data_IF_945718901662
#
_entry.id   IF_945718901662
#
_cell.length_a   1.000
_cell.length_b   1.000
_cell.length_c   1.000
_cell.angle_alpha   90.00
_cell.angle_beta   90.00
_cell.angle_gamma   90.00
#
_symmetry.space_group_name_H-M   'P 1'
#
loop_
_entity.id
_entity.type
_entity.pdbx_description
1 polymer ?
#
# COMPACT_ATOMS: atom_id res chain seq x y z
N UNK A 1 64.94 -20.57 -15.90
CA UNK A 1 64.89 -21.40 -14.13
C UNK A 1 63.86 -20.96 -13.83
N UNK A 2 63.79 -19.71 -12.93
CA UNK A 2 62.33 -19.26 -12.18
C UNK A 2 61.19 -19.83 -12.59
N UNK A 3 60.99 -19.34 -14.33
CA UNK A 3 59.90 -19.74 -15.17
C UNK A 3 59.45 -21.21 -15.11
N UNK A 4 60.38 -22.28 -14.92
CA UNK A 4 59.92 -23.53 -14.59
C UNK A 4 59.76 -23.97 -14.11
N UNK A 5 60.53 -23.30 -12.69
CA UNK A 5 60.14 -23.49 -11.18
C UNK A 5 58.35 -22.93 -10.80
N UNK A 6 58.18 -21.86 -11.11
CA UNK A 6 56.80 -21.51 -10.82
C UNK A 6 55.45 -22.10 -11.95
N UNK A 7 55.81 -22.45 -13.12
CA UNK A 7 55.40 -23.12 -14.10
C UNK A 7 54.82 -24.42 -13.48
N UNK A 8 55.90 -24.64 -12.77
CA UNK A 8 55.48 -26.41 -12.26
C UNK A 8 54.78 -26.45 -10.74
N UNK A 9 54.59 -25.44 -9.92
CA UNK A 9 54.24 -24.96 -8.54
C UNK A 9 52.91 -24.60 -9.03
N UNK A 10 52.53 -23.47 -10.15
CA UNK A 10 51.21 -23.18 -10.45
C UNK A 10 50.40 -24.74 -10.99
N UNK A 11 50.64 -25.46 -10.95
CA UNK A 11 50.10 -26.75 -11.75
C UNK A 11 49.43 -27.39 -10.50
N UNK A 12 48.22 -27.94 -11.10
CA UNK A 12 47.34 -28.62 -10.04
C UNK A 12 47.72 -29.95 -9.00
N UNK A 13 48.73 -30.15 -9.41
CA UNK A 13 49.42 -31.35 -8.75
C UNK A 13 50.65 -31.66 -8.98
N UNK A 14 51.51 -30.89 -7.46
CA UNK A 14 52.75 -30.67 -7.34
C UNK A 14 53.36 -32.15 -7.79
N UNK A 15 54.21 -31.81 -8.65
CA UNK A 15 55.51 -33.14 -8.87
C UNK A 15 56.41 -32.91 -8.71
N UNK A 16 57.07 -33.80 -7.40
CA UNK A 16 58.76 -33.45 -7.10
C UNK A 16 59.47 -34.01 -8.16
N UNK A 17 59.03 -35.24 -9.06
CA UNK A 17 59.81 -36.27 -9.73
C UNK A 17 60.41 -35.55 -10.91
N UNK A 18 58.79 -34.80 -11.30
CA UNK A 18 58.47 -33.92 -12.86
C UNK A 18 59.98 -32.99 -12.63
N UNK A 19 59.46 -32.09 -11.61
CA UNK A 19 60.23 -30.97 -11.34
C UNK A 19 61.72 -31.56 -10.80
N UNK A 20 62.49 -32.28 -10.38
CA UNK A 20 63.84 -32.90 -10.64
C UNK A 20 64.30 -33.09 -11.79
N UNK A 21 63.79 -33.83 -12.32
CA UNK A 21 63.79 -34.17 -14.02
C UNK A 21 63.95 -33.26 -15.19
N UNK A 22 62.40 -32.26 -14.99
CA UNK A 22 62.95 -31.38 -15.49
C UNK A 22 64.36 -30.44 -15.26
N UNK A 23 64.73 -30.48 -14.20
CA UNK A 23 66.06 -29.58 -13.80
C UNK A 23 67.20 -29.94 -14.07
N UNK A 24 67.50 -31.34 -14.14
CA UNK A 24 68.44 -32.32 -14.65
C UNK A 24 68.02 -32.05 -15.88
N UNK A 25 66.93 -32.37 -16.66
CA UNK A 25 67.03 -32.43 -17.91
C UNK A 25 68.06 -31.04 -19.10
N UNK A 26 66.88 -30.22 -17.69
CA UNK A 26 67.55 -28.87 -18.69
C UNK A 26 69.30 -28.32 -18.27
N UNK A 27 69.76 -29.09 -17.11
CA UNK A 27 70.73 -28.70 -16.39
C UNK A 27 72.09 -29.31 -17.82
N UNK A 28 71.92 -30.79 -18.39
CA UNK A 28 72.40 -31.82 -18.94
C UNK A 28 72.39 -31.44 -20.21
N UNK A 29 71.34 -30.34 -20.55
CA UNK A 29 71.31 -30.75 -22.53
C UNK A 29 70.31 -31.54 -23.03
N UNK A 30 69.68 -32.95 -22.05
CA UNK A 30 69.41 -33.94 -22.63
C UNK A 30 70.52 -35.00 -22.89
N UNK A 31 71.88 -34.87 -22.33
CA UNK A 31 73.35 -35.36 -22.49
C UNK A 31 73.92 -36.35 -21.41
N UNK A 32 72.94 -37.00 -20.96
CA UNK A 32 73.62 -37.57 -19.64
C UNK A 32 74.89 -38.62 -19.96
N UNK A 33 75.42 -38.96 -21.54
CA UNK A 33 76.19 -39.98 -21.45
C UNK A 33 77.88 -39.02 -22.13
N UNK A 34 77.67 -37.79 -22.55
CA UNK A 34 79.04 -37.15 -23.06
C UNK A 34 79.78 -36.59 -22.00
N UNK A 35 81.28 -36.77 -22.55
CA UNK A 35 82.23 -36.50 -21.71
C UNK A 35 82.25 -35.23 -21.38
N UNK A 36 81.03 -34.56 -21.39
CA UNK A 36 80.89 -32.61 -21.16
C UNK A 36 80.02 -32.33 -19.69
N UNK A 37 80.16 -33.61 -18.78
CA UNK A 37 78.56 -33.73 -17.23
C UNK A 37 79.62 -33.06 -16.85
N UNK A 38 79.35 -31.97 -16.44
CA UNK A 38 79.82 -30.59 -15.60
C UNK A 38 79.02 -30.64 -14.09
N UNK A 39 79.30 -31.75 -12.91
CA UNK A 39 78.48 -31.84 -11.88
C UNK A 39 78.34 -30.58 -10.92
N UNK A 40 79.65 -29.79 -10.85
CA UNK A 40 79.58 -28.47 -10.17
C UNK A 40 78.33 -27.41 -10.61
N UNK A 41 77.62 -28.02 -12.04
CA UNK A 41 77.04 -27.03 -12.87
C UNK A 41 75.25 -27.30 -12.25
N UNK A 42 74.92 -29.27 -12.47
CA UNK A 42 74.00 -29.45 -11.69
C UNK A 42 73.73 -28.80 -10.21
N UNK A 43 74.68 -29.23 -9.57
CA UNK A 43 74.84 -28.83 -8.27
C UNK A 43 74.56 -27.13 -7.82
N UNK A 44 74.90 -26.40 -8.89
CA UNK A 44 74.21 -25.02 -8.30
C UNK A 44 73.16 -24.75 -8.75
N UNK A 45 72.43 -25.57 -10.21
CA UNK A 45 71.14 -25.51 -10.41
C UNK A 45 70.41 -25.97 -9.56
N UNK A 46 70.45 -26.53 -9.05
CA UNK A 46 69.56 -27.66 -7.51
C UNK A 46 69.91 -26.67 -6.34
N UNK A 47 71.23 -26.11 -6.00
CA UNK A 47 71.08 -25.32 -5.27
C UNK A 47 70.25 -23.89 -5.03
N UNK A 48 70.33 -23.62 -6.57
CA UNK A 48 69.70 -22.14 -7.13
C UNK A 48 67.92 -22.67 -6.97
N UNK A 49 67.57 -23.65 -7.57
CA UNK A 49 66.03 -23.96 -7.24
C UNK A 49 65.90 -24.24 -6.08
N UNK A 50 66.96 -24.75 -4.93
CA UNK A 50 66.13 -24.60 -3.31
C UNK A 50 66.25 -23.28 -3.01
N UNK A 51 67.39 -22.54 -3.46
CA UNK A 51 66.44 -21.34 -2.77
C UNK A 51 65.31 -20.45 -3.27
N UNK A 52 65.11 -20.73 -4.51
CA UNK A 52 63.76 -20.19 -5.31
C UNK A 52 62.49 -20.92 -4.31
N UNK A 53 62.96 -22.28 -3.87
CA UNK A 53 61.62 -22.66 -3.30
C UNK A 53 61.64 -22.63 -1.84
N UNK A 54 62.45 -21.86 -1.14
CA UNK A 54 62.70 -21.41 0.08
C UNK A 54 62.20 -20.29 0.72
N UNK A 55 62.41 -19.39 -1.02
CA UNK A 55 61.72 -18.00 -0.94
C UNK A 55 60.36 -17.98 -1.13
N UNK A 56 60.34 -18.69 -2.19
CA UNK A 56 58.86 -19.08 -2.37
C UNK A 56 57.86 -19.73 -1.02
N UNK A 57 58.20 -20.55 -0.54
CA UNK A 57 57.83 -20.96 0.95
C UNK A 57 57.88 -20.05 1.84
N UNK A 58 58.64 -19.29 1.88
CA UNK A 58 58.36 -18.09 2.76
C UNK A 58 57.66 -16.82 2.69
N UNK A 59 57.35 -16.46 1.03
CA UNK A 59 56.51 -15.67 0.83
C UNK A 59 55.13 -16.33 1.19
N UNK A 60 54.90 -17.65 0.64
CA UNK A 60 53.40 -18.16 0.71
C UNK A 60 53.11 -17.85 2.43
N UNK A 61 53.77 -19.00 3.18
CA UNK A 61 53.35 -18.97 5.00
C UNK A 61 52.78 -17.31 5.14
N UNK A 62 53.88 -16.15 4.29
CA UNK A 62 53.58 -15.06 5.05
C UNK A 62 52.13 -14.53 3.85
N UNK A 63 51.63 -14.94 3.36
CA UNK A 63 50.54 -14.75 2.57
C UNK A 63 49.56 -15.26 2.95
N UNK A 64 49.48 -16.62 3.63
CA UNK A 64 48.59 -17.19 4.42
C UNK A 64 48.37 -16.62 5.66
N UNK A 65 49.61 -16.21 6.30
CA UNK A 65 49.10 -15.20 7.69
C UNK A 65 48.22 -13.95 7.38
N UNK A 66 48.65 -13.60 6.15
CA UNK A 66 47.84 -11.82 6.02
C UNK A 66 46.57 -12.48 5.63
N UNK A 67 46.30 -13.43 4.65
CA UNK A 67 45.23 -14.19 4.73
C UNK A 67 44.02 -14.46 5.83
N UNK A 68 44.55 -15.42 6.83
CA UNK A 68 44.22 -15.43 7.65
C UNK A 68 43.89 -14.61 8.86
N UNK A 69 44.76 -13.60 9.09
CA UNK A 69 44.49 -12.42 10.01
C UNK A 69 43.49 -11.06 8.97
N UNK A 70 43.21 -11.11 7.70
CA UNK A 70 42.21 -10.06 7.28
C UNK A 70 40.75 -11.05 7.54
N UNK A 71 40.99 -12.70 7.27
CA UNK A 71 39.77 -13.18 7.58
C UNK A 71 38.94 -13.31 8.46
N UNK A 72 39.99 -13.35 9.91
CA UNK A 72 39.93 -12.67 10.85
C UNK A 72 39.12 -11.67 11.30
N UNK A 73 39.81 -10.57 11.09
CA UNK A 73 38.94 -8.98 11.52
C UNK A 73 38.04 -9.29 10.76
N UNK A 74 37.93 -9.66 9.27
CA UNK A 74 36.38 -9.53 8.24
C UNK A 74 35.43 -9.89 9.78
N UNK A 75 35.51 -11.60 9.75
CA UNK A 75 34.84 -12.31 10.93
C UNK A 75 34.25 -11.69 11.59
N UNK A 76 35.30 -11.29 12.84
CA UNK A 76 34.70 -10.43 13.90
C UNK A 76 34.20 -8.94 13.57
N UNK A 77 34.18 -8.44 12.50
CA UNK A 77 33.72 -7.01 12.19
C UNK A 77 32.19 -7.74 11.82
N UNK A 78 31.79 -8.90 10.97
CA UNK A 78 30.77 -9.47 10.81
C UNK A 78 29.66 -9.59 12.12
N UNK A 79 30.99 -10.77 12.55
CA UNK A 79 29.81 -11.20 14.02
C UNK A 79 29.62 -9.86 14.87
N UNK A 80 30.09 -8.58 14.90
CA UNK A 80 29.89 -7.76 15.88
C UNK A 80 28.35 -7.12 14.76
N UNK A 81 28.53 -6.76 14.04
CA UNK A 81 27.69 -6.18 13.23
C UNK A 81 26.28 -6.93 13.29
N UNK A 82 26.51 -8.13 12.92
CA UNK A 82 24.87 -8.98 13.38
C UNK A 82 24.70 -8.74 14.21
N UNK A 83 25.64 -8.62 15.69
CA UNK A 83 25.13 -8.55 16.84
C UNK A 83 24.06 -7.83 17.14
N UNK A 84 24.82 -6.72 16.84
CA UNK A 84 24.10 -4.94 16.72
C UNK A 84 22.76 -5.12 16.14
N UNK A 85 23.00 -5.58 14.60
CA UNK A 85 21.63 -5.74 14.16
C UNK A 85 20.92 -6.34 14.72
N UNK A 86 21.13 -7.66 15.26
CA UNK A 86 20.37 -8.31 16.31
C UNK A 86 18.98 -7.59 17.34
N UNK A 87 20.20 -7.00 18.29
CA UNK A 87 20.17 -6.02 19.25
C UNK A 87 18.79 -5.08 18.34
N UNK A 88 19.15 -4.54 17.71
CA UNK A 88 18.07 -3.09 17.11
C UNK A 88 17.01 -3.61 16.90
N UNK A 89 17.15 -5.10 16.23
CA UNK A 89 15.84 -5.33 15.93
C UNK A 89 14.59 -6.25 16.65
N UNK A 90 15.61 -6.50 17.50
CA UNK A 90 14.36 -6.55 19.00
C UNK A 90 13.69 -5.93 19.62
N UNK A 91 14.85 -4.55 19.55
CA UNK A 91 14.03 -3.57 20.03
C UNK A 91 13.23 -2.67 19.32
N UNK A 92 13.35 -3.13 17.89
CA UNK A 92 12.23 -2.29 17.22
C UNK A 92 10.83 -3.35 17.33
N UNK A 93 11.34 -4.21 17.31
CA UNK A 93 10.03 -5.40 17.51
C UNK A 93 9.26 -5.38 18.52
N UNK A 94 9.82 -5.46 19.82
CA UNK A 94 9.17 -4.73 20.91
C UNK A 94 8.44 -3.71 21.17
N UNK A 95 8.96 -2.63 20.33
CA UNK A 95 8.53 -1.30 20.25
C UNK A 95 6.81 -1.07 19.30
N UNK A 96 7.13 -2.25 18.11
CA UNK A 96 5.95 -2.37 17.42
C UNK A 96 4.75 -3.47 17.87
N UNK A 97 5.52 -4.42 18.59
CA UNK A 97 3.96 -4.86 19.41
C UNK A 97 3.60 -4.22 20.42
N UNK A 98 4.29 -3.22 21.15
CA UNK A 98 3.55 -2.22 21.90
C UNK A 98 2.68 -1.25 21.25
N UNK A 99 2.94 -0.98 20.20
CA UNK A 99 2.60 -0.06 19.11
C UNK A 99 1.37 -0.25 18.75
N UNK A 100 0.84 -1.99 18.19
CA UNK A 100 0.09 -2.96 18.01
C UNK A 100 -0.63 -2.89 19.21
N UNK A 101 -0.41 -2.96 20.28
CA UNK A 101 -1.10 -3.13 21.47
C UNK A 101 -2.05 -1.83 21.85
N UNK A 102 -1.27 -1.02 21.39
CA UNK A 102 -1.71 0.56 21.50
C UNK A 102 -2.98 0.83 20.96
N UNK A 103 -2.78 0.63 19.58
CA UNK A 103 -3.88 0.93 18.25
C UNK A 103 -5.20 -0.40 18.73
N UNK A 104 -5.26 -1.55 18.96
CA UNK A 104 -5.56 -2.32 19.42
C UNK A 104 -6.50 -1.96 20.69
N UNK A 105 -6.08 -1.10 21.68
CA UNK A 105 -6.82 -0.89 22.59
C UNK A 105 -7.82 0.81 22.24
N UNK A 106 -7.29 1.74 21.24
CA UNK A 106 -7.67 2.67 20.65
C UNK A 106 -8.72 1.98 19.82
N UNK A 107 -8.68 1.30 18.95
CA UNK A 107 -9.85 0.84 17.96
C UNK A 107 -10.78 0.30 18.79
N UNK A 108 -10.17 -0.86 19.61
CA UNK A 108 -11.46 -1.38 20.58
C UNK A 108 -12.57 0.03 20.99
N UNK A 109 -11.75 0.68 21.61
CA UNK A 109 -12.58 2.06 22.68
C UNK A 109 -13.20 3.25 21.58
N UNK A 110 -12.37 3.42 20.35
CA UNK A 110 -13.00 4.28 19.15
C UNK A 110 -14.36 3.08 18.75
N UNK A 111 -14.54 2.40 18.06
CA UNK A 111 -15.86 1.52 18.66
C UNK A 111 -17.01 1.26 19.24
N UNK A 112 -16.47 1.43 20.49
CA UNK A 112 -17.55 1.21 21.45
C UNK A 112 -17.95 2.69 21.60
N UNK A 113 -17.09 3.88 21.68
CA UNK A 113 -17.73 5.21 21.33
C UNK A 113 -18.76 5.32 20.46
N UNK A 114 -18.18 4.78 18.92
CA UNK A 114 -19.05 4.77 17.87
C UNK A 114 -20.91 4.39 18.38
N UNK A 115 -20.51 3.55 18.99
CA UNK A 115 -21.40 2.46 19.07
C UNK A 115 -22.80 3.54 20.30
N UNK A 116 -22.39 3.51 21.47
CA UNK A 116 -22.36 4.81 22.34
C UNK A 116 -23.49 6.21 21.72
N UNK A 117 -22.30 7.10 20.94
CA UNK A 117 -22.91 7.75 20.19
C UNK A 117 -23.98 7.40 19.18
N UNK A 118 -24.04 6.59 18.64
CA UNK A 118 -24.85 5.84 17.99
C UNK A 118 -26.23 5.69 18.89
N UNK A 119 -26.04 4.70 19.80
CA UNK A 119 -27.24 4.31 20.51
C UNK A 119 -28.28 5.70 21.05
N UNK A 120 -27.33 6.60 21.38
CA UNK A 120 -27.73 7.96 22.22
C UNK A 120 -28.26 8.99 20.73
N UNK A 121 -28.08 9.14 20.16
CA UNK A 121 -28.28 10.32 18.59
C UNK A 121 -29.06 9.54 17.82
N UNK A 122 -29.22 8.26 17.40
CA UNK A 122 -30.32 7.55 16.63
C UNK A 122 -31.62 7.71 17.17
N UNK A 123 -31.88 7.38 17.72
CA UNK A 123 -33.56 7.05 18.80
C UNK A 123 -34.35 8.51 18.60
N UNK A 124 -33.21 9.50 19.30
CA UNK A 124 -33.51 10.95 19.30
C UNK A 124 -33.84 11.32 17.46
N UNK A 125 -33.11 11.12 16.74
CA UNK A 125 -33.18 11.73 15.60
C UNK A 125 -34.15 11.16 14.69
N UNK A 126 -34.61 9.81 14.87
CA UNK A 126 -35.82 9.49 14.63
C UNK A 126 -37.12 9.93 15.02
N UNK A 127 -37.13 9.50 16.96
CA UNK A 127 -38.04 10.43 17.21
C UNK A 127 -38.85 12.26 16.87
N UNK A 128 -37.47 12.60 16.52
CA UNK A 128 -38.07 13.77 16.00
C UNK A 128 -38.30 13.93 14.22
N UNK A 129 -37.55 12.95 13.33
CA UNK A 129 -37.98 12.72 12.52
C UNK A 129 -39.48 12.39 12.44
N UNK A 130 -39.98 11.10 13.09
CA UNK A 130 -41.31 10.76 13.02
C UNK A 130 -42.63 12.03 13.15
N UNK A 131 -41.61 12.70 14.74
CA UNK A 131 -42.51 13.75 15.03
C UNK A 131 -42.79 15.41 14.13
N UNK A 132 -41.63 15.26 13.39
CA UNK A 132 -41.90 16.33 12.15
C UNK A 132 -43.33 15.81 11.49
N UNK A 133 -42.69 14.68 10.79
CA UNK A 133 -43.92 13.91 9.87
C UNK A 133 -45.40 13.87 9.90
N UNK A 134 -45.27 13.50 11.66
CA UNK A 134 -46.99 13.29 11.93
C UNK A 134 -47.67 14.93 12.14
N UNK A 135 -46.71 15.12 12.76
CA UNK A 135 -46.81 17.14 12.79
C UNK A 135 -47.56 17.78 10.98
N UNK A 136 -46.73 17.15 10.24
CA UNK A 136 -46.89 18.05 8.72
C UNK A 136 -48.42 16.99 8.36
N UNK A 137 -48.54 15.48 8.38
CA UNK A 137 -49.55 14.88 8.06
C UNK A 137 -50.70 15.74 8.36
N UNK A 138 -50.58 15.92 10.35
CA UNK A 138 -51.83 16.77 10.44
C UNK A 138 -52.54 17.63 9.83
N UNK A 139 -51.13 18.58 9.50
CA UNK A 139 -51.29 19.97 8.96
C UNK A 139 -51.93 19.57 7.47
N UNK A 140 -51.73 18.82 6.80
CA UNK A 140 -51.84 18.04 5.05
C UNK A 140 -53.09 17.67 5.39
N UNK A 141 -53.84 17.39 6.62
CA UNK A 141 -55.34 16.46 6.68
C UNK A 141 -56.36 17.58 7.15
N UNK A 142 -55.59 19.01 7.65
CA UNK A 142 -56.67 20.20 8.24
C UNK A 142 -57.28 20.92 7.18
N UNK A 143 -56.72 20.35 5.64
CA UNK A 143 -56.51 21.50 4.87
C UNK A 143 -56.51 22.97 5.03
N UNK A 144 -55.25 23.11 6.01
CA UNK A 144 -54.70 24.23 5.98
C UNK A 144 -53.81 25.01 4.98
N UNK A 145 -54.15 25.92 3.92
CA UNK A 145 -52.98 26.21 2.67
C UNK A 145 -51.53 26.81 3.40
N UNK A 146 -51.37 26.96 4.13
CA UNK A 146 -50.11 27.28 5.24
C UNK A 146 -48.69 26.52 4.72
N UNK A 147 -49.61 25.06 4.57
CA UNK A 147 -48.59 24.07 4.00
C UNK A 147 -47.77 24.40 2.66
N UNK A 148 -48.62 24.86 2.00
CA UNK A 148 -48.12 25.19 0.16
C UNK A 148 -46.68 26.32 0.83
N UNK A 149 -46.96 27.54 1.63
CA UNK A 149 -45.69 28.37 1.83
C UNK A 149 -44.27 27.87 1.79
N UNK A 150 -44.25 26.48 2.84
CA UNK A 150 -43.00 25.67 2.71
C UNK A 150 -42.66 25.37 1.58
N UNK A 151 -43.25 24.82 0.51
CA UNK A 151 -43.12 23.90 -0.42
C UNK A 151 -43.05 25.01 -1.58
N UNK A 152 -43.86 26.29 -1.75
CA UNK A 152 -43.29 26.84 -2.46
C UNK A 152 -42.21 28.03 -2.87
N UNK A 153 -41.61 28.08 -1.69
CA UNK A 153 -40.02 28.95 -0.95
C UNK A 153 -39.56 27.81 -1.72
N UNK A 154 -38.22 28.60 -3.04
CA UNK A 154 -37.30 27.63 -3.90
C UNK A 154 -36.04 27.57 -2.49
N UNK A 155 -36.09 28.93 -1.79
CA UNK A 155 -35.02 29.34 -0.65
C UNK A 155 -34.74 27.90 0.85
N UNK A 156 -36.03 26.97 0.35
CA UNK A 156 -36.26 26.08 1.60
C UNK A 156 -36.50 24.30 0.35
N UNK A 157 -36.63 24.55 -0.64
CA UNK A 157 -36.65 23.13 -1.29
C UNK A 157 -35.45 21.82 -0.44
N UNK A 158 -34.72 22.30 0.00
CA UNK A 158 -33.99 20.97 0.88
C UNK A 158 -34.77 20.53 1.98
N UNK A 159 -35.33 21.42 2.42
CA UNK A 159 -36.02 21.18 3.84
C UNK A 159 -37.32 20.91 3.46
N UNK A 160 -37.78 20.93 2.50
CA UNK A 160 -39.23 20.28 1.37
C UNK A 160 -38.78 19.29 1.24
N UNK A 161 -38.18 19.01 0.70
CA UNK A 161 -37.29 17.60 -0.21
C UNK A 161 -36.98 16.66 1.45
N UNK A 162 -36.69 17.16 2.40
CA UNK A 162 -36.01 16.47 3.38
C UNK A 162 -37.59 15.77 4.11
N UNK A 163 -38.71 16.52 4.47
CA UNK A 163 -40.11 16.39 5.00
C UNK A 163 -41.12 15.32 4.22
N UNK A 164 -41.17 16.20 2.72
CA UNK A 164 -41.87 15.36 2.08
C UNK A 164 -41.75 13.40 1.47
N UNK A 165 -40.29 13.55 1.49
CA UNK A 165 -40.36 12.11 1.05
C UNK A 165 -40.62 11.26 2.36
N UNK A 166 -39.97 11.29 3.59
CA UNK A 166 -40.78 10.30 4.77
C UNK A 166 -42.40 10.67 4.71
N UNK A 167 -42.98 11.97 4.07
CA UNK A 167 -44.16 12.24 4.66
C UNK A 167 -44.95 11.42 3.21
N UNK A 168 -44.73 11.27 2.07
CA UNK A 168 -44.93 10.38 1.01
C UNK A 168 -45.38 9.00 0.89
N UNK A 169 -44.38 8.11 2.12
CA UNK A 169 -44.02 6.86 2.37
C UNK A 169 -44.94 6.63 3.15
N UNK A 170 -45.08 7.36 4.78
CA UNK A 170 -46.11 7.28 5.53
C UNK A 170 -47.84 7.16 5.06
N UNK A 171 -48.12 7.74 3.88
CA UNK A 171 -49.07 8.36 3.27
C UNK A 171 -49.49 6.74 2.84
N UNK A 172 -48.61 6.16 1.88
CA UNK A 172 -48.35 4.85 1.25
C UNK A 172 -48.84 4.01 2.51
N UNK A 173 -48.39 3.69 3.31
CA UNK A 173 -48.99 2.58 4.50
C UNK A 173 -49.94 2.62 4.71
N UNK A 174 -50.97 4.24 4.95
CA UNK A 174 -52.05 4.21 5.04
C UNK A 174 -53.53 3.50 4.53
N UNK A 175 -54.61 3.26 5.09
CA UNK A 175 -55.89 2.64 4.16
C UNK A 175 -56.29 3.43 3.50
N UNK A 176 -56.74 3.01 2.55
CA UNK A 176 -58.05 4.10 1.25
C UNK A 176 -58.32 4.41 1.48
N UNK A 177 -58.96 5.33 2.46
CA UNK A 177 -59.87 6.03 3.37
C UNK A 177 -60.07 7.19 2.12
N UNK A 178 -61.38 7.58 2.27
CA UNK A 178 -61.57 8.66 1.33
C UNK A 178 -61.21 10.11 1.84
N UNK A 179 -61.07 10.00 3.14
CA UNK A 179 -60.16 11.30 3.63
C UNK A 179 -58.70 11.41 3.97
N UNK A 180 -57.99 10.16 3.52
CA UNK A 180 -57.01 10.33 3.52
C UNK A 180 -56.13 10.49 1.53
N UNK A 181 -57.10 9.83 0.81
CA UNK A 181 -57.32 10.16 -0.53
C UNK A 181 -56.91 11.42 -1.07
N UNK A 182 -57.07 12.58 -0.55
CA UNK A 182 -57.23 14.00 -1.01
C UNK A 182 -55.87 14.45 -0.84
N UNK A 183 -55.75 14.35 0.86
CA UNK A 183 -54.10 14.35 0.95
C UNK A 183 -53.42 13.46 0.15
N UNK A 184 -53.21 11.96 0.05
CA UNK A 184 -52.17 11.46 -1.04
C UNK A 184 -52.07 12.15 -1.84
N UNK A 185 -53.47 12.63 -2.74
CA UNK A 185 -52.93 12.72 -4.19
C UNK A 185 -52.17 14.04 -3.99
N UNK A 186 -52.63 15.37 -2.80
CA UNK A 186 -51.66 16.59 -2.82
C UNK A 186 -50.26 16.45 -2.36
N UNK A 187 -50.28 15.38 -1.50
CA UNK A 187 -48.83 15.32 -1.15
C UNK A 187 -48.07 14.51 -2.24
N UNK A 188 -48.44 14.02 -3.59
CA UNK A 188 -47.70 12.82 -4.26
C UNK A 188 -47.97 14.06 -5.58
N UNK A 189 -48.27 15.40 -5.82
CA UNK A 189 -48.14 16.01 -6.88
C UNK A 189 -46.84 17.08 -6.15
N UNK A 190 -47.31 17.24 -4.98
CA UNK A 190 -45.99 18.12 -4.29
C UNK A 190 -44.73 17.58 -4.29
N UNK A 191 -44.43 16.24 -4.07
CA UNK A 191 -43.74 15.00 -4.34
C UNK A 191 -43.15 14.98 -5.52
N UNK A 192 -43.78 15.02 -6.70
CA UNK A 192 -43.22 15.13 -8.29
C UNK A 192 -42.75 16.44 -8.27
N UNK A 193 -43.58 17.66 -7.77
CA UNK A 193 -42.82 18.94 -8.21
C UNK A 193 -41.72 19.50 -7.20
N UNK A 194 -41.35 18.95 -6.29
CA UNK A 194 -40.49 18.96 -6.03
C UNK A 194 -39.06 18.26 -6.45
N UNK A 195 -39.31 17.01 -6.80
CA UNK A 195 -38.82 16.24 -7.59
C UNK A 195 -38.07 16.76 -8.69
N UNK A 196 -38.79 17.44 -9.41
CA UNK A 196 -38.99 18.09 -10.78
C UNK A 196 -37.80 19.49 -10.66
N UNK A 197 -38.48 20.27 -9.26
CA UNK A 197 -37.31 21.44 -8.90
C UNK A 197 -36.04 20.90 -8.83
N UNK A 198 -35.77 20.04 -8.08
CA UNK A 198 -34.36 19.62 -7.71
C UNK A 198 -33.32 19.38 -8.84
N UNK A 199 -34.19 18.36 -9.79
CA UNK A 199 -33.69 17.89 -10.74
C UNK A 199 -33.13 19.45 -11.65
N UNK A 200 -34.27 20.07 -12.20
CA UNK A 200 -33.62 21.36 -12.30
C UNK A 200 -31.98 21.70 -12.04
N UNK A 201 -32.54 22.63 -10.69
CA UNK A 201 -31.42 22.84 -9.43
C UNK A 201 -30.15 21.92 -10.07
N UNK A 202 -30.53 20.78 -10.01
CA UNK A 202 -28.69 19.86 -10.25
C UNK A 202 -28.50 20.35 -11.75
N UNK A 203 -29.38 20.35 -12.95
CA UNK A 203 -29.34 20.63 -13.94
C UNK A 203 -28.63 21.93 -14.28
N UNK A 204 -28.98 22.94 -13.14
CA UNK A 204 -28.03 24.30 -13.30
C UNK A 204 -26.89 24.70 -12.54
N UNK A 205 -26.90 23.61 -11.54
CA UNK A 205 -25.54 23.03 -10.92
C UNK A 205 -24.49 22.70 -11.39
N UNK A 206 -24.88 22.09 -12.69
CA UNK A 206 -23.96 21.12 -13.70
C UNK A 206 -23.54 22.30 -15.04
N UNK A 207 -24.25 23.04 -15.17
CA UNK A 207 -24.24 23.97 -16.09
C UNK A 207 -22.89 24.99 -15.55
N UNK A 208 -23.43 25.50 -13.96
CA UNK A 208 -22.37 25.96 -13.32
C UNK A 208 -20.97 25.22 -12.76
N UNK A 209 -20.54 24.37 -13.76
CA UNK A 209 -19.65 23.50 -13.15
C UNK A 209 -19.97 23.73 -11.35
N UNK A 210 -20.58 23.73 -10.60
CA UNK A 210 -20.62 23.51 -8.99
C UNK A 210 -20.39 21.93 -8.53
N UNK A 211 -19.43 21.79 -8.21
CA UNK A 211 -19.26 20.34 -7.70
C UNK A 211 -19.85 20.23 -6.10
N UNK A 212 -19.89 20.73 -5.52
CA UNK A 212 -20.26 21.10 -4.08
C UNK A 212 -21.93 21.22 -4.23
N UNK A 213 -22.59 22.05 -4.58
CA UNK A 213 -23.90 21.86 -5.19
C UNK A 213 -24.82 20.34 -5.56
N UNK A 214 -23.72 20.28 -7.10
CA UNK A 214 -24.39 19.16 -7.35
C UNK A 214 -24.22 18.10 -6.44
N UNK A 215 -23.36 17.40 -5.72
CA UNK A 215 -22.91 16.83 -4.96
C UNK A 215 -24.54 16.78 -3.60
N UNK A 216 -24.38 17.94 -3.18
CA UNK A 216 -25.73 17.93 -2.14
C UNK A 216 -27.39 18.08 -2.67
N UNK A 217 -27.50 17.96 -4.28
CA UNK A 217 -28.90 17.73 -4.61
C UNK A 217 -28.37 16.44 -5.10
N UNK A 218 -27.50 15.33 -5.60
CA UNK A 218 -27.66 13.69 -5.71
C UNK A 218 -27.92 13.46 -4.55
N UNK A 219 -27.27 13.86 -3.17
CA UNK A 219 -27.49 13.09 -2.04
C UNK A 219 -28.86 13.48 -1.41
N UNK A 220 -29.48 14.36 -2.00
CA UNK A 220 -30.94 14.80 -1.33
C UNK A 220 -31.67 13.61 -2.35
N UNK A 221 -31.43 13.81 -4.05
CA UNK A 221 -32.07 13.00 -4.66
C UNK A 221 -32.05 11.97 -4.62
N UNK A 222 -30.92 10.83 -4.24
CA UNK A 222 -30.81 9.60 -3.79
C UNK A 222 -31.95 8.98 -2.77
N UNK A 223 -32.78 9.76 -2.35
CA UNK A 223 -33.68 9.52 -1.73
C UNK A 223 -34.94 9.22 -2.57
N UNK A 224 -35.19 10.04 -3.12
CA UNK A 224 -36.39 10.17 -4.61
C UNK A 224 -36.04 8.87 -5.10
N UNK A 225 -36.98 8.53 -6.40
CA UNK A 225 -37.15 7.80 -7.13
C UNK A 225 -36.58 8.19 -8.25
N UNK A 226 -36.12 8.85 -8.66
CA UNK A 226 -35.45 9.95 -9.57
C UNK A 226 -33.92 10.34 -9.57
N UNK A 227 -33.38 9.26 -8.97
CA UNK A 227 -31.62 9.36 -8.40
C UNK A 227 -31.26 8.82 -9.78
N UNK A 228 -32.00 7.38 -10.30
CA UNK A 228 -31.33 7.14 -11.63
C UNK A 228 -31.43 7.66 -12.88
N UNK A 229 -32.66 8.48 -13.19
CA UNK A 229 -32.55 9.50 -14.27
C UNK A 229 -31.73 10.67 -13.74
N UNK A 230 -31.48 11.20 -12.76
CA UNK A 230 -30.81 12.32 -12.71
C UNK A 230 -28.87 11.84 -12.58
N UNK A 231 -28.88 10.46 -12.72
CA UNK A 231 -27.71 9.78 -13.42
C UNK A 231 -27.55 9.59 -14.72
N UNK A 232 -28.37 9.36 -15.07
CA UNK A 232 -29.14 9.15 -16.82
C UNK A 232 -28.37 10.22 -17.28
N UNK A 233 -29.42 11.73 -17.25
CA UNK A 233 -28.83 12.75 -17.52
C UNK A 233 -27.47 13.19 -16.98
N UNK A 234 -27.18 13.53 -16.57
CA UNK A 234 -25.25 13.86 -15.82
C UNK A 234 -24.60 12.93 -17.14
N UNK A 235 -25.17 11.78 -17.35
CA UNK A 235 -24.42 10.92 -18.22
C UNK A 235 -24.43 11.57 -19.63
N UNK A 236 -25.77 11.55 -19.51
CA UNK A 236 -25.89 12.39 -21.64
C UNK A 236 -25.50 13.45 -21.50
N UNK A 237 -25.46 14.50 -20.67
CA UNK A 237 -24.85 15.26 -20.70
C UNK A 237 -23.13 15.70 -20.57
N UNK A 238 -22.81 14.65 -19.80
CA UNK A 238 -21.08 14.65 -20.16
C UNK A 238 -20.86 14.57 -21.28
N UNK A 239 -21.48 13.09 -21.59
CA UNK A 239 -20.81 13.19 -23.13
C UNK A 239 -21.55 14.31 -24.33
N UNK A 240 -22.35 15.25 -24.29
CA UNK A 240 -22.62 15.98 -25.27
C UNK A 240 -21.39 17.22 -25.06
N UNK A 241 -20.93 16.91 -23.87
CA UNK A 241 -19.53 17.99 -24.01
C UNK A 241 -18.47 17.45 -24.68
N UNK A 242 -18.44 16.35 -24.86
CA UNK A 242 -17.05 15.45 -25.68
C UNK A 242 -17.43 15.51 -27.12
N UNK A 243 -18.74 15.61 -27.48
CA UNK A 243 -18.83 15.50 -28.94
C UNK A 243 -19.33 16.95 -29.35
#
# INVERSE_FOLDING_TARGET
MEELVLANLDSTVFDVDNLIENIAYKSTDGNVVNENFDPNLLESKFRQAMSILQDYQVQTEQNIKQLEEACEKERNTWANSVAQLEELYQSTYTGQQELEMRISVISTKVIQIGHQLESKSNPRQQLIDARTTAKYLERFLDANDDVSLMFQDASKLEQAAHIIHPLYNVLQELPDEPKFLDAKTKVKERYLAIEEELLLEFSRAQVRNDKKAMKKYIKLLSKFKGHNDCIQNFITDCLKIFF
#
